data_IF_973632323148
#
_entry.id   IF_973632323148
#
_cell.length_a   1.000
_cell.length_b   1.000
_cell.length_c   1.000
_cell.angle_alpha   90.00
_cell.angle_beta   90.00
_cell.angle_gamma   90.00
#
_symmetry.space_group_name_H-M   'P 1'
#
loop_
_entity.id
_entity.type
_entity.pdbx_description
1 polymer ?
#
# COMPACT_ATOMS: atom_id res chain seq x y z
N UNK A 1 -6.75 48.05 26.76
CA UNK A 1 -6.31 47.21 25.66
C UNK A 1 -6.00 45.68 26.13
N UNK A 2 -7.11 45.00 25.64
CA UNK A 2 -6.78 43.26 26.10
C UNK A 2 -6.39 42.60 25.22
N UNK A 3 -4.94 41.92 25.03
CA UNK A 3 -4.81 41.21 24.03
C UNK A 3 -5.52 39.33 24.50
N UNK A 4 -5.99 39.34 23.12
CA UNK A 4 -6.79 38.36 22.78
C UNK A 4 -5.50 36.98 22.84
N UNK A 5 -4.94 36.49 23.31
CA UNK A 5 -4.03 35.35 22.51
C UNK A 5 -4.61 34.13 22.19
N UNK A 6 -4.83 34.26 21.00
CA UNK A 6 -5.14 32.99 20.30
C UNK A 6 -4.44 32.05 20.42
N UNK A 7 -5.13 30.96 21.72
CA UNK A 7 -4.11 29.77 21.59
C UNK A 7 -4.20 28.92 20.40
N UNK A 8 -3.61 28.94 19.58
CA UNK A 8 -3.67 28.09 18.10
C UNK A 8 -3.16 26.57 19.13
N UNK A 9 -3.93 25.63 19.40
CA UNK A 9 -3.50 24.63 19.62
C UNK A 9 -3.11 23.47 18.83
N UNK A 10 -1.61 23.64 18.44
CA UNK A 10 -1.11 22.99 17.23
C UNK A 10 -1.41 21.30 17.90
N UNK A 11 -2.48 20.49 16.89
CA UNK A 11 -2.98 19.03 16.87
C UNK A 11 -1.46 18.50 16.88
N UNK A 12 -0.95 18.59 18.08
CA UNK A 12 -0.01 17.20 17.95
C UNK A 12 -0.34 16.21 17.25
N UNK A 13 0.28 15.83 16.00
CA UNK A 13 0.19 14.65 15.23
C UNK A 13 0.71 13.54 16.22
N UNK A 14 0.38 12.92 16.90
CA UNK A 14 1.00 11.38 17.22
C UNK A 14 1.75 10.84 16.31
N UNK A 15 2.78 10.45 16.52
CA UNK A 15 3.96 9.19 15.01
C UNK A 15 3.15 8.29 15.81
N UNK A 16 3.16 7.69 14.18
CA UNK A 16 2.21 6.22 14.27
C UNK A 16 2.62 5.24 12.93
N UNK A 17 4.06 4.64 13.28
CA UNK A 17 4.55 3.68 12.65
C UNK A 17 4.22 2.56 12.00
N UNK A 18 4.48 2.07 11.53
CA UNK A 18 4.01 0.45 10.95
C UNK A 18 5.11 -0.78 10.61
N UNK A 19 4.90 -1.51 11.25
CA UNK A 19 5.79 -3.15 10.81
C UNK A 19 4.82 -3.61 9.67
N UNK A 20 4.82 -4.13 8.18
CA UNK A 20 3.57 -4.71 8.06
C UNK A 20 4.44 -6.22 6.97
N UNK A 21 4.61 -7.48 7.87
CA UNK A 21 5.34 -8.23 6.88
C UNK A 21 3.80 -9.30 6.82
N UNK A 22 4.30 -10.21 5.63
CA UNK A 22 3.55 -11.22 5.36
C UNK A 22 4.34 -12.58 5.13
N UNK A 23 3.34 -13.33 6.34
CA UNK A 23 3.31 -14.54 6.93
C UNK A 23 3.45 -15.64 6.05
N UNK A 24 4.84 -15.28 5.13
CA UNK A 24 5.12 -16.64 3.53
C UNK A 24 6.33 -17.01 4.13
N UNK A 25 6.82 -16.97 5.53
CA UNK A 25 7.79 -17.55 6.12
C UNK A 25 8.58 -16.69 7.20
N UNK A 26 9.60 -17.45 7.72
CA UNK A 26 9.84 -16.22 9.27
C UNK A 26 10.27 -15.45 8.79
N UNK A 27 10.26 -14.48 9.93
CA UNK A 27 11.32 -13.59 10.03
C UNK A 27 12.67 -13.24 10.13
N UNK A 28 13.18 -12.65 8.70
CA UNK A 28 14.42 -12.97 8.05
C UNK A 28 14.84 -11.39 8.63
N UNK A 29 15.97 -11.48 8.32
CA UNK A 29 17.37 -10.12 9.36
C UNK A 29 16.55 -8.85 8.67
N UNK A 30 15.88 -8.86 7.51
CA UNK A 30 15.80 -7.45 6.72
C UNK A 30 14.29 -7.23 7.27
N UNK A 31 13.72 -7.79 7.44
CA UNK A 31 12.23 -7.75 8.36
C UNK A 31 12.62 -7.30 9.32
N UNK A 32 13.23 -8.04 10.31
CA UNK A 32 13.49 -7.31 11.61
C UNK A 32 14.53 -6.15 11.70
N UNK A 33 15.27 -5.50 10.83
CA UNK A 33 15.82 -4.24 10.80
C UNK A 33 14.29 -3.55 10.35
N UNK A 34 13.31 -3.94 9.63
CA UNK A 34 12.47 -2.65 9.14
C UNK A 34 11.98 -2.22 10.60
N UNK A 35 11.23 -3.57 11.12
CA UNK A 35 10.46 -3.54 12.35
C UNK A 35 10.91 -2.68 13.31
N UNK A 36 12.67 -2.69 13.59
CA UNK A 36 13.24 -2.09 14.61
C UNK A 36 13.27 -0.52 13.98
N UNK A 37 13.49 -0.22 12.90
CA UNK A 37 13.45 1.38 12.85
C UNK A 37 12.03 2.00 12.70
N UNK A 38 11.13 0.73 12.52
CA UNK A 38 9.95 1.33 12.63
C UNK A 38 9.62 1.45 14.24
N UNK A 39 10.04 0.77 15.13
CA UNK A 39 9.30 0.43 16.43
C UNK A 39 10.68 1.20 17.60
N UNK A 40 11.80 2.22 17.03
CA UNK A 40 12.75 2.73 17.32
C UNK A 40 12.37 4.24 17.17
N UNK A 41 11.83 4.46 15.80
CA UNK A 41 11.06 5.85 15.91
C UNK A 41 9.87 6.28 16.68
N UNK A 42 9.17 5.50 16.98
CA UNK A 42 7.78 5.55 17.41
C UNK A 42 8.22 5.61 18.78
N UNK A 43 9.07 4.57 19.37
CA UNK A 43 9.60 5.36 21.01
C UNK A 43 10.09 6.47 20.87
N UNK A 44 11.10 7.11 20.21
CA UNK A 44 11.47 8.01 20.07
C UNK A 44 10.82 9.21 20.11
N UNK A 45 9.88 9.75 19.70
CA UNK A 45 9.14 10.57 19.70
C UNK A 45 7.72 10.22 20.21
N UNK A 46 7.39 9.15 21.38
CA UNK A 46 6.69 9.26 22.03
C UNK A 46 5.42 8.09 21.39
N UNK A 47 5.20 8.25 20.20
CA UNK A 47 4.85 7.69 19.16
C UNK A 47 3.98 6.56 19.74
N UNK A 48 3.42 5.72 18.49
CA UNK A 48 2.20 4.35 18.30
C UNK A 48 3.53 3.25 17.19
N UNK A 49 3.41 2.68 17.49
CA UNK A 49 4.48 1.19 16.66
C UNK A 49 3.19 -0.16 16.45
N UNK A 50 2.49 -0.06 15.26
CA UNK A 50 1.35 -0.83 14.96
C UNK A 50 2.44 -2.26 13.83
N UNK A 51 1.23 -3.27 14.51
CA UNK A 51 1.38 -4.80 13.74
C UNK A 51 0.73 -4.86 12.61
N UNK A 52 0.66 -5.06 11.70
CA UNK A 52 0.01 -5.44 10.19
C UNK A 52 0.14 -6.68 9.28
N UNK A 53 0.03 -7.85 9.44
CA UNK A 53 -0.29 -8.83 9.15
C UNK A 53 -0.52 -8.90 7.73
N UNK A 54 0.01 -8.91 6.65
CA UNK A 54 -0.30 -9.17 5.57
C UNK A 54 -0.50 -10.34 4.46
N UNK A 55 -1.70 -11.14 4.78
CA UNK A 55 -2.35 -12.11 4.60
C UNK A 55 -2.95 -12.73 3.50
N UNK A 56 -2.70 -11.70 2.59
CA UNK A 56 -3.53 -11.65 0.92
C UNK A 56 -2.58 -12.90 0.21
N UNK A 57 -1.90 -13.43 0.37
CA UNK A 57 -1.29 -14.46 0.05
C UNK A 57 -1.90 -16.05 0.47
N UNK A 58 -2.68 -16.28 0.34
CA UNK A 58 -3.55 -17.50 0.70
C UNK A 58 -2.87 -19.06 1.07
N UNK A 59 -2.55 -19.04 -0.17
CA UNK A 59 -1.44 -20.27 -0.51
C UNK A 59 -0.22 -20.38 0.37
N UNK A 60 0.22 -19.63 0.66
CA UNK A 60 1.87 -19.50 1.48
C UNK A 60 1.66 -18.78 3.07
N UNK A 61 0.83 -18.28 2.98
CA UNK A 61 0.27 -17.36 4.30
C UNK A 61 -0.39 -18.81 5.43
N UNK A 62 0.68 -19.13 6.24
CA UNK A 62 0.52 -20.15 7.67
C UNK A 62 0.35 -19.49 8.46
N UNK A 63 -0.73 -19.99 9.62
CA UNK A 63 -0.29 -19.88 11.32
C UNK A 63 0.33 -19.87 11.99
N UNK A 64 1.32 -21.05 11.45
CA UNK A 64 2.93 -21.41 11.94
C UNK A 64 3.73 -20.33 11.59
N UNK A 65 3.74 -19.54 9.99
CA UNK A 65 4.91 -18.26 9.98
C UNK A 65 4.11 -17.33 10.53
N UNK A 66 2.79 -16.82 10.63
CA UNK A 66 2.55 -15.76 11.67
C UNK A 66 3.20 -15.27 13.08
N UNK A 67 2.89 -16.63 13.73
CA UNK A 67 3.06 -17.12 15.05
C UNK A 67 4.93 -16.86 14.94
N UNK A 68 5.67 -17.38 14.16
CA UNK A 68 7.24 -17.05 14.11
C UNK A 68 7.30 -15.75 14.02
N UNK A 69 6.96 -14.88 13.15
CA UNK A 69 7.33 -13.65 13.17
C UNK A 69 6.59 -13.17 14.91
N UNK A 70 5.79 -13.50 15.07
CA UNK A 70 5.04 -12.54 16.65
C UNK A 70 5.97 -12.95 17.30
N UNK A 71 6.73 -14.12 17.36
CA UNK A 71 7.30 -14.99 18.31
C UNK A 71 9.53 -14.08 18.53
N UNK A 72 9.41 -14.13 17.13
CA UNK A 72 10.83 -13.13 16.45
C UNK A 72 10.51 -11.88 16.78
N UNK A 73 9.55 -11.20 16.79
CA UNK A 73 9.34 -9.43 17.43
C UNK A 73 9.54 -9.89 19.23
N UNK A 74 8.78 -10.93 19.67
CA UNK A 74 9.07 -10.75 21.29
C UNK A 74 10.24 -11.08 21.67
N UNK A 75 11.04 -11.88 20.97
CA UNK A 75 12.40 -12.22 21.15
C UNK A 75 13.23 -11.33 21.30
N UNK A 76 12.86 -10.12 20.23
CA UNK A 76 13.90 -8.69 20.00
C UNK A 76 13.37 -7.86 20.94
N UNK A 77 12.36 -7.64 21.41
CA UNK A 77 11.58 -7.14 22.73
C UNK A 77 11.24 -5.99 21.30
N UNK A 78 10.87 -6.24 20.55
CA UNK A 78 9.58 -5.29 19.48
C UNK A 78 8.79 -5.01 19.59
N UNK A 79 7.89 -4.94 20.95
CA UNK A 79 6.13 -4.85 21.26
C UNK A 79 5.62 -3.60 20.96
N UNK A 80 4.57 -4.04 20.20
CA UNK A 80 3.33 -3.24 19.70
C UNK A 80 2.54 -2.72 20.40
N UNK A 81 2.03 -1.35 20.01
CA UNK A 81 0.93 -0.82 20.86
C UNK A 81 -0.56 -1.02 20.13
N UNK A 82 -0.75 -1.47 19.01
CA UNK A 82 -2.04 -1.80 18.11
C UNK A 82 -1.23 -2.87 17.38
N UNK A 83 -2.58 -3.98 17.26
CA UNK A 83 -2.53 -4.72 16.44
C UNK A 83 -2.81 -6.26 17.10
N UNK A 84 -1.72 -7.41 16.53
CA UNK A 84 -1.84 -7.55 15.34
C UNK A 84 -2.97 -7.75 14.60
N UNK A 85 -3.31 -6.28 13.22
CA UNK A 85 -4.50 -6.70 12.19
C UNK A 85 -4.29 -7.28 11.18
N UNK A 86 -5.01 -8.00 10.63
CA UNK A 86 -4.91 -9.20 9.66
C UNK A 86 -5.41 -8.25 8.34
N UNK A 87 -5.01 -8.44 7.23
CA UNK A 87 -5.34 -7.66 6.04
C UNK A 87 -6.37 -8.30 5.57
N UNK A 88 -6.28 -9.71 5.50
CA UNK A 88 -7.64 -10.21 5.02
C UNK A 88 -9.38 -10.14 5.80
N UNK A 89 -8.98 -9.73 7.06
CA UNK A 89 -10.24 -9.63 7.88
C UNK A 89 -10.97 -7.98 7.79
N UNK A 90 -10.39 -7.55 6.80
CA UNK A 90 -10.82 -6.07 6.44
C UNK A 90 -11.24 -5.83 4.92
N UNK A 91 -11.15 -7.24 4.35
CA UNK A 91 -11.52 -7.31 2.89
C UNK A 91 -13.14 -6.47 2.59
N UNK A 92 -13.85 -6.70 3.77
CA UNK A 92 -15.48 -5.60 3.43
C UNK A 92 -14.64 -4.24 2.93
N UNK A 93 -14.34 -3.60 4.17
CA UNK A 93 -13.60 -2.41 4.17
C UNK A 93 -12.79 -1.93 3.05
N UNK A 94 -12.31 -2.87 2.35
CA UNK A 94 -11.41 -2.38 0.73
C UNK A 94 -12.43 -2.30 0.02
N UNK A 95 -13.14 -3.45 0.14
CA UNK A 95 -14.68 -3.29 -1.01
C UNK A 95 -15.68 -2.13 -1.23
N UNK A 96 -15.86 -2.05 -0.03
CA UNK A 96 -16.36 -0.75 0.15
C UNK A 96 -15.95 0.89 -0.46
N UNK A 97 -14.65 1.05 -0.16
CA UNK A 97 -13.58 1.89 -0.29
C UNK A 97 -13.48 1.59 -2.21
N UNK A 98 -13.32 0.59 -2.88
CA UNK A 98 -13.11 0.11 -3.64
C UNK A 98 -14.16 0.86 -4.54
N UNK A 99 -15.29 0.66 -4.50
CA UNK A 99 -17.02 1.01 -4.83
C UNK A 99 -16.90 2.19 -4.63
N UNK A 100 -16.47 2.88 -3.12
CA UNK A 100 -16.80 4.57 -3.70
C UNK A 100 -15.94 5.15 -4.63
N UNK A 101 -14.24 4.82 -4.99
CA UNK A 101 -13.57 5.41 -5.90
C UNK A 101 -13.83 5.02 -7.56
N UNK A 102 -14.99 3.84 -7.70
CA UNK A 102 -15.56 3.29 -8.39
C UNK A 102 -17.04 4.49 -9.04
N UNK A 103 -17.32 4.98 -7.84
CA UNK A 103 -18.84 5.71 -8.29
C UNK A 103 -17.63 7.44 -8.28
N UNK A 104 -16.71 7.71 -7.56
CA UNK A 104 -16.13 8.80 -7.29
C UNK A 104 -15.63 9.13 -8.89
N UNK A 105 -15.32 7.90 -9.79
CA UNK A 105 -14.61 8.10 -11.18
C UNK A 105 -13.12 8.43 -10.88
N UNK A 106 -12.50 7.41 -10.12
CA UNK A 106 -11.20 7.47 -9.08
C UNK A 106 -10.78 6.49 -9.34
N UNK A 107 -11.44 5.18 -9.75
CA UNK A 107 -11.28 3.99 -10.21
C UNK A 107 -11.78 3.57 -11.61
N UNK A 108 -11.24 2.18 -11.96
CA UNK A 108 -12.24 1.64 -12.96
C UNK A 108 -12.14 0.17 -12.92
N UNK A 109 -13.26 -0.30 -13.58
CA UNK A 109 -12.76 -2.25 -13.78
C UNK A 109 -11.64 -2.47 -15.48
N UNK A 110 -10.76 -3.62 -15.18
CA UNK A 110 -10.28 -4.02 -16.22
C UNK A 110 -10.10 -5.17 -16.17
N UNK A 111 -10.21 -5.26 -17.39
CA UNK A 111 -10.54 -6.92 -18.27
C UNK A 111 -9.54 -7.45 -18.96
N UNK A 112 -8.56 -6.48 -18.71
CA UNK A 112 -7.10 -6.99 -19.57
C UNK A 112 -7.12 -8.59 -18.85
N UNK A 113 -6.56 -9.52 -19.60
CA UNK A 113 -6.37 -10.40 -19.42
C UNK A 113 -4.95 -11.02 -18.93
N UNK A 114 -4.47 -11.88 -18.65
CA UNK A 114 -2.53 -12.47 -17.97
C UNK A 114 -1.96 -12.31 -19.46
N UNK A 115 -2.63 -12.70 -20.64
CA UNK A 115 -1.83 -13.08 -21.96
C UNK A 115 -1.79 -11.94 -22.31
N UNK A 116 -2.76 -11.08 -22.68
CA UNK A 116 -2.45 -9.50 -22.93
C UNK A 116 -1.52 -8.80 -22.16
N UNK A 117 -1.51 -8.90 -20.96
CA UNK A 117 -0.81 -8.00 -19.97
C UNK A 117 0.64 -8.18 -20.50
N UNK A 118 1.33 -9.98 -20.75
CA UNK A 118 2.74 -9.91 -21.37
C UNK A 118 2.63 -9.42 -22.25
N UNK A 119 1.97 -10.08 -23.31
CA UNK A 119 2.14 -9.53 -24.23
C UNK A 119 1.99 -7.92 -24.23
N UNK A 120 1.87 -7.32 -23.72
CA UNK A 120 2.13 -5.89 -23.77
C UNK A 120 3.47 -5.33 -23.62
N UNK A 121 3.56 -6.02 -22.31
CA UNK A 121 4.92 -6.13 -21.53
C UNK A 121 6.51 -6.29 -22.05
N UNK A 122 6.25 -7.65 -23.08
CA UNK A 122 6.87 -7.94 -24.12
C UNK A 122 7.24 -7.11 -24.91
N UNK A 123 6.15 -6.24 -25.33
CA UNK A 123 6.06 -5.26 -26.95
C UNK A 123 7.21 -4.02 -26.14
N UNK A 124 6.43 -3.72 -25.01
CA UNK A 124 7.40 -2.80 -24.36
C UNK A 124 8.97 -2.61 -23.97
N UNK A 125 9.46 -3.97 -23.23
CA UNK A 125 10.41 -4.41 -23.27
C UNK A 125 11.32 -4.43 -24.69
N UNK A 126 10.68 -4.81 -25.49
CA UNK A 126 11.44 -5.38 -26.77
C UNK A 126 11.68 -3.70 -27.53
N UNK A 127 10.85 -2.52 -26.81
CA UNK A 127 11.27 -1.37 -27.61
C UNK A 127 11.89 -0.54 -26.89
N UNK A 128 12.38 -0.98 -25.83
CA UNK A 128 13.10 -0.32 -24.65
C UNK A 128 12.44 0.18 -23.57
N UNK A 129 11.09 0.47 -23.65
CA UNK A 129 10.90 1.05 -22.81
C UNK A 129 10.16 0.33 -21.44
N UNK A 130 10.03 1.23 -20.16
CA UNK A 130 9.64 0.55 -19.17
C UNK A 130 8.46 0.20 -18.87
N UNK A 131 8.34 -1.49 -19.06
CA UNK A 131 7.04 -2.16 -19.04
C UNK A 131 5.91 -1.64 -17.97
N UNK A 132 4.61 -1.17 -18.43
CA UNK A 132 3.60 -0.67 -17.46
C UNK A 132 2.62 -1.10 -18.21
N UNK A 133 1.24 -1.00 -17.28
CA UNK A 133 0.10 -0.94 -18.08
C UNK A 133 -0.22 0.51 -18.92
N UNK A 134 -1.27 -0.13 -19.66
CA UNK A 134 -1.28 1.10 -21.01
C UNK A 134 -1.95 1.78 -21.08
N UNK A 135 -3.60 1.92 -19.94
CA UNK A 135 -4.15 2.29 -19.98
C UNK A 135 -5.92 1.72 -20.51
N UNK A 136 -5.73 0.69 -21.45
CA UNK A 136 -6.25 0.02 -22.63
C UNK A 136 -7.98 -0.41 -21.63
N UNK A 137 -8.09 0.26 -20.67
CA UNK A 137 -9.60 -0.18 -19.62
C UNK A 137 -9.91 0.59 -19.46
N UNK A 138 -8.65 1.84 -19.32
CA UNK A 138 -9.06 3.14 -18.40
C UNK A 138 -10.10 4.18 -19.78
N UNK A 139 -11.19 4.53 -18.91
CA UNK A 139 -12.33 5.54 -19.99
C UNK A 139 -12.53 4.83 -21.34
N UNK A 140 -12.67 3.42 -21.11
CA UNK A 140 -13.08 2.76 -22.30
C UNK A 140 -14.70 2.40 -22.42
N UNK A 141 -14.86 2.56 -23.66
CA UNK A 141 -16.54 2.26 -23.95
C UNK A 141 -16.69 0.60 -24.41
N UNK A 142 -15.72 -0.11 -24.10
CA UNK A 142 -15.47 -1.24 -25.07
C UNK A 142 -16.10 -2.19 -24.39
N UNK A 143 -17.14 -3.30 -24.95
CA UNK A 143 -18.16 -4.07 -23.81
C UNK A 143 -17.25 -5.12 -22.83
N UNK A 144 -17.54 -5.41 -21.87
CA UNK A 144 -17.05 -6.15 -20.89
C UNK A 144 -16.59 -7.91 -21.70
N UNK A 145 -15.41 -8.32 -21.90
CA UNK A 145 -15.48 -9.80 -22.57
C UNK A 145 -16.49 -10.38 -21.40
N UNK A 146 -17.37 -12.01 -22.58
CA UNK A 146 -18.04 -12.50 -21.37
C UNK A 146 -17.40 -13.40 -20.73
N UNK A 147 -17.00 -13.89 -19.30
CA UNK A 147 -16.93 -14.60 -18.48
C UNK A 147 -15.30 -14.43 -18.02
N UNK A 148 -15.17 -12.98 -17.89
CA UNK A 148 -13.82 -12.67 -17.56
C UNK A 148 -14.29 -11.58 -16.06
N UNK A 149 -13.68 -12.02 -14.78
CA UNK A 149 -13.87 -11.27 -13.77
C UNK A 149 -12.65 -9.95 -13.56
N UNK A 150 -13.51 -8.23 -13.59
CA UNK A 150 -12.64 -7.65 -13.74
C UNK A 150 -11.75 -7.56 -12.08
N UNK A 151 -10.63 -6.56 -12.74
CA UNK A 151 -9.84 -6.15 -11.53
C UNK A 151 -10.32 -4.61 -11.64
N UNK A 152 -10.17 -4.45 -10.03
CA UNK A 152 -9.96 -3.16 -9.59
C UNK A 152 -9.03 -1.70 -10.08
N UNK A 153 -8.70 -1.24 -10.91
CA UNK A 153 -7.60 0.17 -10.54
C UNK A 153 -7.72 1.25 -10.63
N UNK A 154 -6.89 1.56 -9.45
CA UNK A 154 -6.58 2.90 -9.24
C UNK A 154 -6.65 3.99 -10.80
N UNK A 155 -7.44 4.85 -10.77
CA UNK A 155 -7.40 6.17 -11.87
C UNK A 155 -6.36 6.98 -11.67
N UNK A 156 -4.81 6.69 -11.30
CA UNK A 156 -3.47 7.56 -11.13
C UNK A 156 -4.14 9.02 -12.22
N UNK A 157 -3.47 10.12 -11.35
CA UNK A 157 -3.55 11.25 -12.71
C UNK A 157 -2.72 11.19 -13.33
N UNK A 158 -2.53 11.69 -14.85
CA UNK A 158 -1.27 11.47 -15.84
C UNK A 158 -0.54 12.39 -15.91
N UNK A 159 -0.60 13.53 -15.56
CA UNK A 159 0.06 15.01 -15.45
C UNK A 159 0.25 15.11 -14.10
N UNK A 160 1.14 16.35 -14.17
CA UNK A 160 1.69 16.58 -12.75
C UNK A 160 2.77 15.99 -11.84
N UNK A 161 2.61 15.76 -10.88
CA UNK A 161 3.60 15.05 -9.74
C UNK A 161 3.07 14.95 -8.62
N UNK A 162 3.50 14.02 -7.91
CA UNK A 162 2.99 13.43 -6.67
C UNK A 162 4.62 14.11 -5.83
N UNK A 163 4.45 14.78 -4.85
CA UNK A 163 5.38 15.46 -4.23
C UNK A 163 5.23 15.24 -2.33
N UNK A 164 6.01 14.63 -1.98
CA UNK A 164 6.58 14.44 -0.50
C UNK A 164 7.70 14.89 0.29
N UNK A 165 7.81 15.47 1.07
CA UNK A 165 9.00 15.26 2.20
C UNK A 165 9.42 13.94 2.57
N UNK A 166 10.21 13.43 2.31
CA UNK A 166 11.00 12.55 2.74
C UNK A 166 12.10 12.39 4.21
N UNK A 167 12.00 12.42 5.35
CA UNK A 167 12.74 12.07 6.71
C UNK A 167 14.12 12.07 6.14
N UNK A 168 14.41 11.17 5.61
CA UNK A 168 16.32 10.83 5.08
C UNK A 168 16.34 11.15 3.59
N UNK A 169 15.39 11.41 2.82
CA UNK A 169 16.15 11.51 1.76
C UNK A 169 15.80 13.66 1.18
N UNK A 170 14.79 13.71 1.91
CA UNK A 170 14.22 15.12 1.64
C UNK A 170 13.03 15.10 0.67
N UNK A 171 13.29 16.29 -0.03
CA UNK A 171 12.17 16.80 -0.78
C UNK A 171 12.06 15.68 -1.94
N UNK A 172 11.18 14.86 -2.34
CA UNK A 172 10.78 13.75 -3.29
C UNK A 172 9.92 14.05 -4.45
N UNK A 173 10.36 14.17 -5.57
CA UNK A 173 8.97 14.09 -6.34
C UNK A 173 8.83 13.17 -7.23
N UNK A 174 7.61 12.52 -8.22
CA UNK A 174 7.74 11.66 -8.76
C UNK A 174 6.59 11.99 -9.58
N UNK A 175 7.11 12.18 -11.42
CA UNK A 175 5.74 12.44 -12.17
C UNK A 175 5.26 11.72 -11.81
N UNK A 176 3.96 11.82 -12.55
CA UNK A 176 2.82 11.11 -12.43
C UNK A 176 2.73 10.02 -13.56
N UNK A 177 3.20 10.48 -15.20
CA UNK A 177 3.28 9.22 -15.92
C UNK A 177 3.97 8.50 -15.54
N UNK A 178 4.97 8.47 -14.85
CA UNK A 178 6.26 7.26 -13.97
C UNK A 178 5.14 6.16 -13.00
N UNK A 179 4.12 6.88 -12.72
CA UNK A 179 3.04 5.68 -12.06
C UNK A 179 2.22 4.65 -12.91
N UNK A 180 2.23 3.47 -12.21
CA UNK A 180 0.95 2.88 -12.87
C UNK A 180 -0.29 3.02 -12.43
N UNK A 181 -1.35 2.50 -13.22
CA UNK A 181 -2.91 2.46 -12.52
C UNK A 181 -3.18 0.97 -11.48
N UNK A 182 -2.84 1.48 -10.63
CA UNK A 182 -2.72 -0.14 -9.36
C UNK A 182 -3.80 -0.95 -9.30
N UNK A 183 -3.42 -1.92 -9.38
CA UNK A 183 -4.63 -3.14 -9.12
C UNK A 183 -4.76 -2.97 -8.20
N UNK A 184 -5.99 -2.59 -7.39
CA UNK A 184 -6.62 -2.28 -5.90
C UNK A 184 -7.12 -3.90 -5.62
N UNK A 185 -7.91 -4.54 -6.51
CA UNK A 185 -8.89 -5.78 -6.15
C UNK A 185 -8.89 -6.61 -7.52
#
# INVERSE_FOLDING_TARGET
VINHYQSHTQKIMTVRTRFAPSPTGYLHIGGARTALFSWAYARKYGGKFILRIEDTDQERSTKESTQAILDGMSWLGLDYDEGPFYQMQRLQRYQEVAEQLLKDNQAYYCYASKEELDEMREKQLSAGLKPRYDGRWRDSNKTPPAGIKPVVRLKNPLNGFVTFNDEIKGHMSVANHELDDLVLM
#
